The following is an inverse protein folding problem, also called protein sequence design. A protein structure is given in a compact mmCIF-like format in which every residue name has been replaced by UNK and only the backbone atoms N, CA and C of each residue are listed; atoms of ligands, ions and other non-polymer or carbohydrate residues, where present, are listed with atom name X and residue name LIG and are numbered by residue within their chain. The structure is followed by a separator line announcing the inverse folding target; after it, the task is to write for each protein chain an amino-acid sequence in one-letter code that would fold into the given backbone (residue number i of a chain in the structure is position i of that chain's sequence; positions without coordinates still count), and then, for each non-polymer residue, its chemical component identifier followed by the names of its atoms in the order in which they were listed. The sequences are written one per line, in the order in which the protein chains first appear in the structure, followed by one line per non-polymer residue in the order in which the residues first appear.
data_IF_795605882132
#
_entry.id   IF_795605882132
#
_cell.length_a   1.000
_cell.length_b   1.000
_cell.length_c   1.000
_cell.angle_alpha   90.00
_cell.angle_beta   90.00
_cell.angle_gamma   90.00
#
_symmetry.space_group_name_H-M   'P 1'
#
loop_
_entity.id
_entity.type
_entity.pdbx_description
1 polymer ?
#
# COMPACT_ATOMS: atom_id res chain seq x y z
N UNK A 1 51.59 5.60 -27.28
CA UNK A 1 49.98 6.00 -28.04
C UNK A 1 49.14 6.37 -26.92
N UNK A 2 49.26 6.19 -26.33
CA UNK A 2 48.25 5.56 -25.19
C UNK A 2 47.08 6.83 -24.41
N UNK A 3 48.11 7.75 -24.07
CA UNK A 3 47.89 8.83 -22.79
C UNK A 3 46.46 10.01 -23.56
N UNK A 4 46.47 10.03 -24.83
CA UNK A 4 45.71 10.66 -25.64
C UNK A 4 44.15 9.92 -25.31
N UNK A 5 44.70 8.66 -25.86
CA UNK A 5 42.61 7.84 -25.65
C UNK A 5 42.40 7.32 -23.66
N UNK A 6 43.47 7.88 -23.32
CA UNK A 6 42.92 7.71 -22.08
C UNK A 6 42.32 8.85 -21.13
N UNK A 7 42.60 9.86 -21.96
CA UNK A 7 41.91 10.91 -21.50
C UNK A 7 40.65 11.50 -22.14
N UNK A 8 40.31 10.71 -23.30
CA UNK A 8 39.43 10.90 -24.27
C UNK A 8 38.61 10.06 -23.77
N UNK A 9 38.22 8.97 -23.13
CA UNK A 9 37.76 8.36 -22.15
C UNK A 9 37.29 8.60 -20.94
N UNK A 10 38.45 9.48 -19.88
CA UNK A 10 37.54 10.08 -19.30
C UNK A 10 36.91 11.33 -19.05
N UNK A 11 36.97 12.63 -19.78
CA UNK A 11 36.18 13.41 -20.42
C UNK A 11 34.77 13.13 -21.09
N UNK A 12 35.05 11.61 -21.58
CA UNK A 12 32.99 11.47 -22.04
C UNK A 12 32.69 10.77 -21.01
N UNK A 13 33.26 9.72 -20.30
CA UNK A 13 32.53 9.77 -19.16
C UNK A 13 31.96 10.64 -18.15
N UNK A 14 32.82 11.67 -17.65
CA UNK A 14 32.21 13.03 -16.99
C UNK A 14 31.39 13.29 -17.56
N UNK A 15 31.09 13.61 -19.18
CA UNK A 15 30.33 14.38 -19.43
C UNK A 15 28.76 13.46 -19.77
N UNK A 16 28.88 12.28 -19.55
CA UNK A 16 27.95 11.55 -19.23
C UNK A 16 27.57 11.68 -17.74
N UNK A 17 28.13 11.48 -16.54
CA UNK A 17 27.80 11.78 -15.36
C UNK A 17 27.38 13.02 -15.06
N UNK A 18 27.76 14.10 -16.11
CA UNK A 18 26.90 15.20 -15.72
C UNK A 18 25.59 15.44 -16.34
N UNK A 19 25.88 14.86 -17.61
CA UNK A 19 24.49 14.70 -17.69
C UNK A 19 23.04 13.99 -17.20
N UNK A 20 23.61 12.85 -16.65
CA UNK A 20 22.54 12.17 -15.63
C UNK A 20 22.15 12.77 -14.24
N UNK A 21 23.09 13.18 -13.57
CA UNK A 21 23.03 14.03 -12.36
C UNK A 21 21.55 14.89 -12.16
N UNK A 22 21.67 15.74 -13.30
CA UNK A 22 19.87 17.19 -13.33
C UNK A 22 19.08 15.54 -13.52
N UNK A 23 18.81 14.68 -13.88
CA UNK A 23 18.19 13.68 -14.00
C UNK A 23 18.11 12.56 -12.88
N UNK A 24 18.96 12.67 -12.27
CA UNK A 24 19.07 12.08 -10.73
C UNK A 24 18.35 13.00 -9.56
N UNK A 25 18.47 13.82 -9.78
CA UNK A 25 18.60 15.07 -9.05
C UNK A 25 16.90 15.39 -8.97
N UNK A 26 16.21 15.48 -10.15
CA UNK A 26 15.06 15.96 -10.63
C UNK A 26 14.22 14.88 -10.52
N UNK A 27 14.34 13.86 -10.66
CA UNK A 27 13.63 12.37 -10.37
C UNK A 27 12.62 12.17 -9.24
N UNK A 28 13.53 12.70 -8.16
CA UNK A 28 12.46 12.86 -6.68
C UNK A 28 11.77 14.23 -6.27
N UNK A 29 12.77 15.13 -6.81
CA UNK A 29 11.64 16.43 -7.15
C UNK A 29 10.13 16.66 -8.17
N UNK A 30 10.18 15.07 -9.06
CA UNK A 30 8.82 14.93 -9.70
C UNK A 30 7.73 14.64 -9.26
N UNK A 31 8.53 13.34 -8.37
CA UNK A 31 7.49 12.88 -7.32
C UNK A 31 7.01 13.26 -6.43
N UNK A 32 7.23 14.23 -5.47
CA UNK A 32 6.92 14.85 -4.39
C UNK A 32 6.16 16.77 -5.20
N UNK A 33 6.52 17.19 -6.12
CA UNK A 33 5.51 17.73 -6.84
C UNK A 33 4.20 17.33 -7.96
N UNK A 34 4.27 15.91 -8.02
CA UNK A 34 2.62 15.05 -8.54
C UNK A 34 2.52 14.75 -7.22
N UNK A 35 2.77 14.46 -6.36
CA UNK A 35 1.93 13.78 -5.21
C UNK A 35 1.11 15.51 -4.44
N UNK A 36 2.15 16.70 -4.68
CA UNK A 36 1.40 18.10 -3.85
C UNK A 36 0.19 18.07 -4.88
N UNK A 37 0.48 18.02 -6.42
CA UNK A 37 -0.70 18.19 -7.24
C UNK A 37 -1.79 17.43 -6.61
N UNK A 38 -1.90 16.12 -6.20
CA UNK A 38 -2.52 15.26 -6.20
C UNK A 38 -3.24 15.49 -4.34
N UNK A 39 -2.67 15.88 -3.82
CA UNK A 39 -2.97 15.92 -2.47
C UNK A 39 -3.56 17.38 -2.12
N UNK A 40 -3.21 18.71 -2.97
CA UNK A 40 -3.98 19.67 -2.69
C UNK A 40 -5.36 19.59 -3.57
N UNK A 41 -5.38 18.92 -4.96
CA UNK A 41 -6.58 18.60 -5.19
C UNK A 41 -7.75 17.93 -4.62
N UNK A 42 -7.15 17.05 -3.71
CA UNK A 42 -8.05 16.36 -2.69
C UNK A 42 -8.69 16.56 -1.76
N UNK A 43 -7.46 17.18 -1.08
CA UNK A 43 -7.62 18.70 0.42
C UNK A 43 -8.72 19.70 -0.30
N UNK A 44 -8.82 20.14 -1.50
CA UNK A 44 -9.37 21.37 -2.09
C UNK A 44 -11.26 20.76 -1.96
N UNK A 45 -11.27 19.79 -2.09
CA UNK A 45 -12.60 19.07 -2.59
C UNK A 45 -12.91 18.79 -1.34
N UNK A 46 -12.16 17.97 -0.61
CA UNK A 46 -12.60 16.97 0.63
C UNK A 46 -12.73 18.00 1.93
N UNK A 47 -11.57 18.60 1.75
CA UNK A 47 -11.77 19.83 3.17
C UNK A 47 -11.62 21.09 2.30
N UNK A 48 -12.95 21.77 2.43
CA UNK A 48 -12.84 23.17 1.60
C UNK A 48 -12.56 24.06 2.46
N UNK A 49 -11.27 25.16 1.91
CA UNK A 49 -10.27 25.90 3.07
C UNK A 49 -9.38 25.40 3.39
N UNK A 50 -9.20 24.17 3.13
CA UNK A 50 -7.76 23.48 3.86
C UNK A 50 -7.01 24.46 3.29
N UNK A 51 -5.78 24.92 4.65
CA UNK A 51 -4.43 25.47 4.33
C UNK A 51 -3.35 24.09 4.45
N UNK A 52 -2.12 24.31 3.20
CA UNK A 52 -1.11 23.37 3.47
C UNK A 52 -0.37 24.08 4.44
N UNK A 53 0.13 22.94 5.45
CA UNK A 53 0.71 23.79 6.44
C UNK A 53 2.40 23.27 6.75
N UNK A 54 2.48 22.52 5.93
CA UNK A 54 4.65 22.43 5.56
C UNK A 54 4.61 22.68 4.35
N UNK A 55 5.63 23.22 3.88
CA UNK A 55 6.50 23.69 2.20
C UNK A 55 5.64 23.55 1.02
N UNK A 56 6.25 23.52 0.15
CA UNK A 56 5.37 23.65 -1.12
C UNK A 56 5.26 22.29 -1.84
N UNK A 57 5.81 21.52 -1.17
CA UNK A 57 6.45 19.77 -1.45
C UNK A 57 5.60 19.24 -0.97
N UNK A 58 5.05 17.75 -1.09
CA UNK A 58 4.82 17.02 -0.33
C UNK A 58 6.42 15.89 -0.04
N UNK A 59 6.79 15.38 0.80
CA UNK A 59 7.68 14.76 1.10
C UNK A 59 7.86 13.36 1.07
N UNK A 60 8.72 12.35 0.33
CA UNK A 60 8.28 11.07 0.43
C UNK A 60 8.97 10.63 1.29
N UNK A 61 8.06 9.59 2.32
CA UNK A 61 8.20 9.30 3.61
C UNK A 61 8.62 7.49 3.24
N UNK A 62 10.07 7.24 3.70
CA UNK A 62 10.34 6.05 3.40
C UNK A 62 9.85 4.93 4.09
N UNK A 63 9.20 5.06 5.19
CA UNK A 63 8.51 4.08 5.99
C UNK A 63 7.02 3.44 5.25
N UNK A 64 6.31 4.45 4.99
CA UNK A 64 5.25 3.99 3.77
C UNK A 64 5.35 3.58 2.94
N UNK A 65 6.44 4.51 2.05
CA UNK A 65 7.02 4.22 0.82
C UNK A 65 5.88 5.23 0.04
N UNK A 66 5.69 6.39 0.72
CA UNK A 66 4.54 7.63 -0.09
C UNK A 66 4.75 8.76 -0.08
N UNK A 67 3.86 9.48 -0.73
CA UNK A 67 4.06 11.21 0.27
C UNK A 67 3.16 11.86 0.49
N UNK A 68 4.13 12.18 1.79
CA UNK A 68 2.93 13.23 2.37
C UNK A 68 2.87 14.36 2.68
N UNK A 69 1.58 15.20 3.24
CA UNK A 69 1.64 16.36 3.32
C UNK A 69 0.44 16.71 4.45
N UNK A 70 0.92 17.80 4.91
CA UNK A 70 -0.04 18.40 6.00
C UNK A 70 -1.02 19.32 5.70
N UNK A 71 -2.29 19.46 6.50
CA UNK A 71 -3.30 20.39 5.78
C UNK A 71 -3.49 20.73 7.18
N UNK A 72 -4.02 21.89 7.60
CA UNK A 72 -4.97 22.45 8.59
C UNK A 72 -5.99 23.14 7.93
N UNK A 73 -7.48 22.29 8.47
CA UNK A 73 -8.51 21.94 8.36
C UNK A 73 -9.18 22.34 9.59
N UNK A 74 -10.16 23.26 9.72
CA UNK A 74 -10.66 23.79 10.64
C UNK A 74 -10.47 24.01 12.36
N UNK A 75 -8.67 24.47 12.16
CA UNK A 75 -8.17 24.64 13.22
C UNK A 75 -7.45 23.31 13.74
N UNK A 76 -7.24 22.08 13.23
CA UNK A 76 -7.18 20.32 13.51
C UNK A 76 -6.03 19.97 11.88
N UNK A 77 -5.03 19.30 12.63
CA UNK A 77 -4.10 19.20 11.29
C UNK A 77 -4.69 18.03 10.80
N UNK A 78 -4.23 17.29 9.18
CA UNK A 78 -5.35 16.16 8.36
C UNK A 78 -3.92 15.63 7.92
N UNK A 79 -3.42 14.69 8.38
CA UNK A 79 -1.98 14.20 7.60
C UNK A 79 -2.57 13.20 6.68
N UNK A 80 -1.99 13.70 5.08
CA UNK A 80 -2.61 12.93 3.52
C UNK A 80 -1.13 12.04 2.84
N UNK A 81 -1.56 10.83 2.66
CA UNK A 81 -0.50 10.38 1.98
C UNK A 81 -0.28 9.83 0.69
N UNK A 82 0.28 10.10 -0.16
CA UNK A 82 -0.24 9.51 -1.83
C UNK A 82 0.79 8.29 -2.08
N UNK A 83 -0.20 7.64 -2.91
CA UNK A 83 0.68 6.37 -3.78
C UNK A 83 0.85 6.65 -4.63
N UNK A 84 2.05 7.11 -5.46
CA UNK A 84 2.76 7.45 -6.77
C UNK A 84 2.25 6.19 -7.45
N UNK A 85 2.72 5.09 -7.22
CA UNK A 85 2.33 3.83 -7.94
C UNK A 85 0.67 3.25 -8.12
N UNK A 86 0.28 3.07 -7.06
CA UNK A 86 -1.24 2.80 -6.69
C UNK A 86 -2.49 4.25 -7.16
N UNK A 87 -1.81 5.48 -7.27
CA UNK A 87 -2.51 6.80 -7.35
C UNK A 87 -3.82 6.68 -6.76
N UNK A 88 -3.29 6.15 -5.73
CA UNK A 88 -4.14 6.54 -4.53
C UNK A 88 -3.88 6.87 -3.06
N UNK A 89 -4.65 8.19 -2.34
CA UNK A 89 -4.60 8.73 -1.42
C UNK A 89 -4.95 8.09 0.25
N UNK A 90 -4.04 8.44 1.25
CA UNK A 90 -4.89 8.04 2.21
C UNK A 90 -4.81 9.08 3.29
N UNK A 91 -6.40 9.12 3.85
CA UNK A 91 -6.84 9.78 4.80
C UNK A 91 -7.48 8.93 6.22
N UNK A 92 -6.78 8.93 7.00
CA UNK A 92 -6.51 8.19 8.36
C UNK A 92 -7.76 9.06 8.94
N UNK A 93 -8.67 10.33 9.19
CA UNK A 93 -9.04 10.96 9.73
C UNK A 93 -10.37 10.50 8.80
N UNK A 94 -10.66 10.43 7.56
CA UNK A 94 -12.06 9.99 6.87
C UNK A 94 -12.10 8.38 7.39
N UNK A 95 -10.92 7.63 7.15
CA UNK A 95 -10.75 6.61 7.09
C UNK A 95 -11.42 5.66 8.77
N UNK A 96 -11.03 6.43 9.76
CA UNK A 96 -11.45 6.31 11.17
C UNK A 96 -12.86 6.59 10.77
N UNK A 97 -13.82 7.99 10.51
CA UNK A 97 -14.70 8.22 10.42
C UNK A 97 -15.81 7.29 9.84
N UNK A 98 -15.34 6.82 8.36
CA UNK A 98 -15.98 5.85 7.94
C UNK A 98 -16.32 4.07 8.45
N UNK A 99 -15.16 3.84 9.09
CA UNK A 99 -15.25 2.79 9.98
C UNK A 99 -16.28 3.17 11.24
N UNK A 100 -15.96 3.84 11.84
CA UNK A 100 -17.44 4.19 12.74
C UNK A 100 -18.29 4.01 12.22
N UNK A 101 -18.82 4.87 11.16
CA UNK A 101 -20.26 4.88 10.75
C UNK A 101 -20.85 3.73 10.23
N UNK A 102 -19.61 2.77 9.60
CA UNK A 102 -20.15 1.46 8.88
C UNK A 102 -20.01 0.14 10.26
N UNK A 103 -19.69 0.85 11.73
CA UNK A 103 -19.42 -0.34 12.23
C UNK A 103 -18.29 -1.30 12.10
N UNK A 104 -17.37 -1.13 11.08
CA UNK A 104 -16.33 -2.48 10.64
C UNK A 104 -15.47 -2.29 11.96
N UNK A 105 -14.71 -1.16 12.30
CA UNK A 105 -14.15 -1.34 13.42
C UNK A 105 -14.32 -2.47 14.79
N UNK A 106 -15.63 -2.41 15.23
CA UNK A 106 -16.08 -3.70 15.59
C UNK A 106 -16.30 -5.21 15.47
N UNK A 107 -16.43 -5.10 14.39
CA UNK A 107 -16.39 -6.24 13.41
C UNK A 107 -14.92 -6.90 13.22
N UNK A 108 -14.09 -6.05 12.97
CA UNK A 108 -12.81 -6.02 12.57
C UNK A 108 -11.65 -6.79 14.00
N UNK A 109 -12.62 -5.98 15.05
CA UNK A 109 -11.99 -6.79 16.36
C UNK A 109 -12.49 -8.01 16.79
N UNK A 110 -14.08 -8.62 16.08
CA UNK A 110 -14.46 -9.30 16.52
C UNK A 110 -13.81 -10.21 15.68
N UNK A 111 -13.79 -10.32 14.55
CA UNK A 111 -12.68 -11.17 13.35
C UNK A 111 -11.68 -11.34 14.26
N UNK A 112 -10.86 -10.42 14.56
CA UNK A 112 -9.30 -10.97 14.75
C UNK A 112 -9.38 -11.70 16.40
N UNK A 113 -10.02 -11.23 16.84
CA UNK A 113 -10.35 -11.82 18.52
C UNK A 113 -11.17 -13.45 18.16
N UNK A 114 -11.02 -13.79 17.08
CA UNK A 114 -11.74 -15.37 16.59
C UNK A 114 -10.55 -16.12 15.91
N UNK A 115 -9.44 -15.68 16.01
CA UNK A 115 -8.69 -16.11 14.85
C UNK A 115 -7.23 -15.44 15.83
N UNK A 116 -6.74 -16.20 16.56
CA UNK A 116 -4.94 -16.35 17.72
C UNK A 116 -4.28 -16.70 16.14
N UNK A 117 -3.48 -15.71 16.13
CA UNK A 117 -2.34 -15.99 15.00
C UNK A 117 -2.00 -15.46 13.80
N UNK A 118 -3.92 -15.00 13.33
CA UNK A 118 -3.75 -14.54 11.64
C UNK A 118 -4.20 -12.96 12.50
N UNK A 119 -4.02 -12.05 11.41
CA UNK A 119 -4.81 -10.95 11.45
C UNK A 119 -5.82 -10.32 10.02
N UNK A 120 -6.55 -9.59 10.45
CA UNK A 120 -7.82 -9.36 9.10
C UNK A 120 -7.55 -7.79 9.68
N UNK A 121 -7.06 -7.09 8.21
CA UNK A 121 -7.72 -5.41 7.80
C UNK A 121 -8.54 -5.00 7.25
N UNK A 122 -8.60 -3.52 7.45
CA UNK A 122 -9.12 -3.00 5.91
C UNK A 122 -8.32 -1.94 5.95
N UNK A 123 -7.62 -1.47 4.52
CA UNK A 123 -7.26 -0.37 4.08
C UNK A 123 -8.10 0.75 3.25
N UNK A 124 -8.54 1.44 3.67
CA UNK A 124 -9.41 3.10 2.81
C UNK A 124 -8.39 3.92 2.30
N UNK A 125 -8.68 4.06 0.78
CA UNK A 125 -8.10 4.59 0.26
C UNK A 125 -9.10 5.80 -0.87
N UNK A 126 -9.01 6.86 -1.22
CA UNK A 126 -9.51 7.31 -2.66
C UNK A 126 -8.77 7.46 -3.59
N UNK A 127 -9.18 7.26 -4.88
CA UNK A 127 -8.61 7.07 -5.88
C UNK A 127 -8.67 8.62 -6.68
N UNK A 128 -7.17 8.70 -7.48
CA UNK A 128 -7.30 9.89 -8.11
C UNK A 128 -8.60 10.31 -9.26
N UNK A 129 -8.84 9.15 -9.56
CA UNK A 129 -10.31 9.59 -10.61
C UNK A 129 -11.36 9.92 -9.93
N UNK A 130 -11.89 9.79 -8.57
CA UNK A 130 -13.11 9.73 -7.18
C UNK A 130 -12.56 9.82 -6.11
N UNK A 131 -12.37 10.91 -5.72
CA UNK A 131 -12.37 11.49 -4.28
C UNK A 131 -13.10 11.34 -3.71
N UNK A 132 -14.32 11.42 -3.92
CA UNK A 132 -15.90 11.29 -3.17
C UNK A 132 -15.71 9.92 -2.34
N UNK A 133 -15.55 8.63 -3.16
CA UNK A 133 -15.53 7.21 -2.41
C UNK A 133 -14.39 6.98 -1.75
N UNK A 134 -14.66 5.85 -0.40
CA UNK A 134 -13.22 5.32 -0.09
C UNK A 134 -13.43 4.33 -0.95
N UNK A 135 -12.71 3.61 -1.22
CA UNK A 135 -12.33 1.94 -1.87
C UNK A 135 -11.40 1.41 -0.66
N UNK A 136 -11.50 0.03 -0.28
CA UNK A 136 -11.66 -0.79 0.61
C UNK A 136 -10.77 -1.79 0.18
N UNK A 137 -9.12 -1.90 0.87
CA UNK A 137 -8.37 -3.28 0.65
C UNK A 137 -9.03 -4.31 1.78
N UNK A 138 -8.88 -5.12 1.56
CA UNK A 138 -9.16 -6.26 2.70
C UNK A 138 -7.72 -6.80 2.89
N UNK A 139 -7.12 -7.05 3.96
CA UNK A 139 -5.52 -7.43 4.48
C UNK A 139 -6.12 -8.80 5.24
N UNK A 140 -5.31 -9.75 4.63
CA UNK A 140 -5.50 -11.19 5.43
C UNK A 140 -4.18 -11.50 5.67
N UNK A 141 -3.56 -12.13 7.16
CA UNK A 141 -2.56 -12.27 6.96
C UNK A 141 -2.39 -13.55 7.94
N UNK A 142 -1.91 -14.61 7.17
CA UNK A 142 -1.93 -15.96 8.05
C UNK A 142 -0.04 -16.20 8.65
N UNK A 143 0.11 -16.40 9.62
CA UNK A 143 1.15 -16.54 10.12
C UNK A 143 1.36 -18.03 11.45
N UNK A 144 2.08 -18.58 10.60
CA UNK A 144 2.36 -20.34 11.17
C UNK A 144 3.79 -20.33 11.73
N UNK A 145 3.56 -20.99 12.95
CA UNK A 145 4.75 -21.10 14.05
C UNK A 145 6.05 -21.73 13.35
N UNK A 146 7.14 -21.95 14.09
CA UNK A 146 8.09 -23.16 13.30
C UNK A 146 7.76 -24.79 13.64
N UNK A 147 6.93 -25.16 14.48
CA UNK A 147 6.32 -25.87 14.42
C UNK A 147 5.32 -26.74 13.65
N UNK A 148 5.31 -25.86 12.94
CA UNK A 148 3.81 -25.81 12.19
C UNK A 148 4.84 -27.06 10.75
N UNK A 149 4.07 -27.68 9.91
CA UNK A 149 4.76 -28.55 8.43
C UNK A 149 4.98 -27.30 7.82
N UNK A 150 5.62 -27.30 7.11
CA UNK A 150 5.50 -26.09 5.87
C UNK A 150 4.72 -26.25 4.90
N UNK A 151 3.82 -26.10 4.06
CA UNK A 151 2.38 -26.38 3.39
C UNK A 151 3.07 -26.22 2.05
N UNK A 152 2.96 -27.01 1.29
CA UNK A 152 2.71 -26.93 -0.40
C UNK A 152 2.48 -25.56 -0.93
N UNK A 153 2.63 -25.14 -1.51
CA UNK A 153 2.17 -23.64 -2.46
C UNK A 153 1.13 -23.87 -3.18
N UNK A 154 0.04 -25.19 -2.83
CA UNK A 154 -1.47 -25.54 -3.52
C UNK A 154 -2.22 -25.44 -1.83
N UNK A 155 -1.64 -26.19 -1.21
CA UNK A 155 -2.32 -25.98 0.42
C UNK A 155 -1.78 -24.31 1.23
N UNK A 156 -0.87 -23.45 0.12
CA UNK A 156 -0.84 -22.05 1.00
C UNK A 156 -2.38 -21.39 0.48
N UNK A 157 -2.03 -21.39 -0.44
CA UNK A 157 -2.89 -20.50 -1.93
C UNK A 157 -4.70 -21.23 -0.84
N UNK A 158 -4.96 -22.99 -0.60
CA UNK A 158 -5.96 -23.10 -0.05
C UNK A 158 -6.59 -22.49 1.16
N UNK A 159 -5.43 -22.38 2.50
CA UNK A 159 -5.84 -22.25 3.44
C UNK A 159 -5.67 -20.17 3.33
N UNK A 160 -5.11 -19.37 2.33
CA UNK A 160 -5.40 -17.95 2.30
C UNK A 160 -7.06 -17.86 1.30
N UNK A 161 -7.55 -18.71 0.74
CA UNK A 161 -8.55 -18.67 -0.15
C UNK A 161 -9.96 -18.52 1.16
N UNK A 162 -9.60 -19.80 1.83
CA UNK A 162 -10.60 -20.29 2.85
C UNK A 162 -10.41 -18.89 4.05
N UNK A 163 -9.85 -18.10 4.40
CA UNK A 163 -9.70 -17.73 5.21
C UNK A 163 -10.02 -15.87 4.79
N UNK A 164 -10.10 -15.41 3.15
CA UNK A 164 -9.69 -14.23 2.65
C UNK A 164 -11.68 -14.49 1.90
N UNK A 165 -12.01 -15.85 1.93
CA UNK A 165 -13.17 -15.69 1.92
C UNK A 165 -14.82 -15.81 2.75
N UNK A 166 -13.96 -16.39 4.09
CA UNK A 166 -14.49 -15.82 5.18
C UNK A 166 -14.11 -14.86 5.73
N UNK A 167 -13.30 -13.45 5.71
CA UNK A 167 -13.04 -12.59 5.79
C UNK A 167 -14.23 -11.50 4.74
N UNK A 168 -14.29 -11.90 3.67
CA UNK A 168 -14.83 -11.08 2.68
C UNK A 168 -16.50 -11.52 3.05
N UNK A 169 -16.47 -12.60 3.02
CA UNK A 169 -18.47 -12.72 3.21
C UNK A 169 -18.57 -11.78 4.78
N UNK A 170 -18.13 -11.50 5.61
CA UNK A 170 -18.23 -10.82 6.45
C UNK A 170 -18.19 -9.45 6.38
N UNK A 171 -17.32 -9.02 5.83
CA UNK A 171 -16.94 -7.72 5.58
C UNK A 171 -17.60 -6.78 4.21
N UNK A 172 -17.78 -7.42 3.06
CA UNK A 172 -18.17 -6.62 2.03
C UNK A 172 -19.99 -6.38 2.19
N UNK A 173 -20.65 -6.69 2.71
CA UNK A 173 -22.03 -5.94 3.24
C UNK A 173 -21.94 -4.40 3.90
N UNK A 174 -20.93 -4.86 4.36
CA UNK A 174 -20.85 -3.06 5.30
C UNK A 174 -20.09 -2.06 4.49
N UNK A 175 -18.52 -2.82 3.10
CA UNK A 175 -18.12 -1.80 2.86
C UNK A 175 -17.79 -2.10 1.21
N UNK A 176 -17.69 -1.83 0.43
CA UNK A 176 -17.04 -1.87 -1.05
C UNK A 176 -15.74 -2.50 -0.92
N UNK A 177 -14.90 -3.37 -1.40
CA UNK A 177 -13.75 -4.09 -0.87
C UNK A 177 -13.46 -4.08 -2.86
N UNK A 178 -12.48 -3.30 -3.17
CA UNK A 178 -11.78 -3.58 -4.66
C UNK A 178 -10.61 -4.40 -4.84
N UNK A 179 -10.05 -4.64 -3.92
CA UNK A 179 -8.82 -5.60 -3.44
C UNK A 179 -8.70 -5.93 -2.14
N UNK A 180 -8.17 -7.52 -2.89
CA UNK A 180 -7.52 -8.52 -1.70
C UNK A 180 -6.22 -8.52 -1.29
N UNK A 181 -5.56 -8.25 -0.51
CA UNK A 181 -4.11 -8.74 -0.05
C UNK A 181 -4.17 -10.03 1.04
N UNK A 182 -3.74 -11.41 0.56
CA UNK A 182 -3.72 -12.13 1.40
C UNK A 182 -2.29 -12.48 1.14
N UNK A 183 -1.66 -12.76 2.51
CA UNK A 183 -0.10 -12.60 2.99
C UNK A 183 -0.32 -14.21 3.63
N UNK A 184 1.16 -14.84 3.45
CA UNK A 184 1.30 -16.25 4.30
C UNK A 184 2.28 -15.83 4.75
N UNK A 185 3.25 -16.43 5.62
CA UNK A 185 4.67 -16.70 6.66
C UNK A 185 4.35 -17.24 7.81
N UNK A 186 5.97 -18.17 7.11
CA UNK A 186 6.12 -19.30 8.36
C UNK A 186 7.51 -19.10 9.02
N UNK A 187 7.50 -19.17 10.13
CA UNK A 187 8.24 -19.03 11.25
C UNK A 187 9.92 -19.52 10.92
N UNK A 188 9.71 -20.44 10.40
CA UNK A 188 11.06 -21.39 9.99
C UNK A 188 12.32 -21.11 8.74
N UNK A 189 11.59 -20.45 7.62
CA UNK A 189 11.95 -20.08 6.59
C UNK A 189 13.13 -19.20 6.43
N UNK A 190 13.30 -18.05 7.72
CA UNK A 190 14.31 -16.93 7.47
C UNK A 190 15.33 -16.52 9.15
N UNK A 191 15.32 -18.08 9.74
CA UNK A 191 16.96 -17.88 10.93
C UNK A 191 17.94 -17.27 10.51
N UNK A 192 18.09 -17.48 9.30
CA UNK A 192 19.49 -16.95 8.65
C UNK A 192 19.47 -14.92 8.47
N UNK A 193 18.47 -14.65 8.45
CA UNK A 193 18.24 -13.20 8.16
C UNK A 193 17.73 -12.46 9.06
N UNK A 194 16.72 -13.18 9.91
CA UNK A 194 16.34 -12.60 11.34
C UNK A 194 14.86 -11.69 11.14
N UNK A 195 14.37 -12.30 9.77
CA UNK A 195 13.32 -11.41 9.13
C UNK A 195 12.47 -13.11 8.76
N UNK A 196 10.54 -12.64 9.09
CA UNK A 196 9.70 -13.61 8.69
C UNK A 196 9.88 -13.51 6.98
N UNK A 197 9.70 -14.26 6.08
CA UNK A 197 9.54 -14.32 4.54
C UNK A 197 7.84 -14.46 4.58
N UNK A 198 7.43 -14.00 3.16
CA UNK A 198 6.45 -13.69 3.27
C UNK A 198 5.93 -13.86 1.51
N UNK A 199 4.51 -14.79 1.71
CA UNK A 199 4.04 -15.34 0.29
C UNK A 199 3.21 -14.28 0.32
N UNK A 200 2.85 -13.56 -1.21
CA UNK A 200 1.74 -12.54 -0.62
C UNK A 200 1.41 -12.48 -2.12
N UNK A 201 -0.23 -12.70 -2.06
CA UNK A 201 -1.10 -12.58 -3.45
C UNK A 201 -2.03 -11.54 -3.19
N UNK A 202 -2.15 -10.99 -4.50
CA UNK A 202 -3.09 -9.41 -4.40
C UNK A 202 -3.98 -9.45 -5.56
N UNK A 203 -4.82 -9.75 -5.15
CA UNK A 203 -6.40 -10.19 -6.48
C UNK A 203 -6.80 -8.62 -6.20
N UNK A 204 -7.31 -8.54 -7.69
CA UNK A 204 -8.03 -7.17 -7.81
C UNK A 204 -9.45 -7.77 -8.15
N UNK A 205 -10.29 -7.11 -7.57
CA UNK A 205 -12.03 -7.06 -7.27
C UNK A 205 -12.51 -5.44 -8.33
N UNK A 206 -12.70 -5.95 -9.47
CA UNK A 206 -13.10 -4.22 -10.13
C UNK A 206 -14.31 -4.08 -9.90
N UNK A 207 -14.43 -3.18 -10.08
CA UNK A 207 -16.30 -2.41 -9.77
C UNK A 207 -16.97 -3.49 -8.58
N UNK A 208 -16.06 -4.03 -7.81
CA UNK A 208 -16.62 -4.82 -6.74
C UNK A 208 -17.46 -6.17 -6.63
N UNK A 209 -16.31 -6.66 -7.93
CA UNK A 209 -17.08 -7.87 -7.88
C UNK A 209 -17.36 -9.23 -6.94
N UNK A 210 -17.79 -9.71 -6.82
CA UNK A 210 -17.64 -11.03 -5.66
C UNK A 210 -15.84 -11.90 -5.99
N UNK A 211 -15.45 -12.31 -4.74
CA UNK A 211 -14.26 -12.56 -4.75
C UNK A 211 -14.54 -14.38 -4.67
N UNK A 212 -13.61 -15.22 -5.36
CA UNK A 212 -13.98 -16.53 -5.41
C UNK A 212 -12.95 -17.23 -5.26
N UNK A 213 -12.53 -18.53 -5.22
CA UNK A 213 -11.67 -19.58 -4.58
C UNK A 213 -10.53 -19.39 -5.82
N UNK A 214 -11.31 -19.73 -7.36
CA UNK A 214 -10.93 -19.41 -8.23
C UNK A 214 -9.46 -18.45 -8.26
N UNK A 215 -9.90 -16.99 -7.88
CA UNK A 215 -8.69 -15.85 -6.97
C UNK A 215 -7.50 -16.55 -6.80
N UNK A 216 -7.22 -17.15 -6.28
CA UNK A 216 -6.59 -17.62 -5.20
C UNK A 216 -5.86 -18.72 -5.83
N UNK A 217 -6.16 -19.11 -7.09
CA UNK A 217 -5.17 -20.64 -7.55
C UNK A 217 -4.52 -19.54 -8.83
N UNK A 218 -5.33 -18.67 -9.20
CA UNK A 218 -4.54 -17.93 -10.76
C UNK A 218 -3.56 -16.78 -10.32
N UNK A 219 -3.96 -16.21 -9.04
CA UNK A 219 -3.10 -14.27 -8.55
C UNK A 219 -1.95 -15.13 -8.29
N UNK A 220 -0.96 -13.53 -8.93
CA UNK A 220 0.49 -13.58 -9.08
C UNK A 220 0.92 -14.03 -7.44
N UNK A 221 1.78 -14.51 -6.64
CA UNK A 221 2.49 -14.81 -5.83
C UNK A 221 3.97 -13.72 -5.69
N UNK A 222 4.14 -12.96 -4.66
CA UNK A 222 5.37 -11.98 -4.08
C UNK A 222 5.88 -12.81 -3.26
N UNK A 223 6.79 -13.11 -3.18
CA UNK A 223 7.96 -13.43 -2.12
C UNK A 223 8.30 -12.28 -1.41
N UNK A 224 8.43 -12.07 -0.30
CA UNK A 224 8.97 -10.28 0.33
C UNK A 224 9.61 -11.10 1.22
#
# INVERSE_FOLDING_TARGET
MDKKKANARRTKLWKRVLFLLPLLLLLPLAGNLAASVALGRYADEIYPGATRQSGWLANYNPVSGRYGAVFAVSGESVNLEFDLIDGTIQDPKRSEAYEAQTGLSDKLRMLNARNAGNWIGLYHCAHLSDFGTLKSTLHVDLLESADTPLPSQAEMREKLADRALAAWSELHPLCEIERVRAGYSHETVNRKKNKNEWNILIISLPGGRELNREDFQTGKIKIR
#
